data_IF_618405577340
#
_entry.id   IF_618405577340
#
_cell.length_a   1.000
_cell.length_b   1.000
_cell.length_c   1.000
_cell.angle_alpha   90.00
_cell.angle_beta   90.00
_cell.angle_gamma   90.00
#
_symmetry.space_group_name_H-M   'P 1'
#
loop_
_entity.id
_entity.type
_entity.pdbx_description
1 polymer ?
#
# COMPACT_ATOMS: atom_id res chain seq x y z
N UNK A 1 -9.62 -22.28 -0.06
CA UNK A 1 -10.66 -23.05 -0.80
C UNK A 1 -12.13 -22.34 -0.69
N UNK A 2 -12.57 -21.83 -2.17
CA UNK A 2 -14.06 -21.49 -1.84
C UNK A 2 -13.50 -19.73 -2.59
N UNK A 3 -13.36 -19.39 -4.19
CA UNK A 3 -13.71 -18.36 -4.44
C UNK A 3 -15.15 -18.58 -5.21
N UNK A 4 -16.54 -17.96 -5.14
CA UNK A 4 -17.46 -18.13 -5.99
C UNK A 4 -17.80 -16.55 -6.07
N UNK A 5 -17.73 -17.01 -7.74
CA UNK A 5 -18.37 -16.75 -8.92
C UNK A 5 -19.73 -14.92 -8.70
N UNK A 6 -19.12 -14.07 -9.33
CA UNK A 6 -19.24 -12.90 -9.83
C UNK A 6 -20.56 -13.60 -11.33
N UNK A 7 -21.79 -13.58 -10.96
CA UNK A 7 -22.80 -14.09 -11.74
C UNK A 7 -22.90 -12.60 -12.99
N UNK A 8 -23.36 -13.30 -14.60
CA UNK A 8 -22.74 -12.28 -15.72
C UNK A 8 -24.57 -11.98 -15.75
N UNK A 9 -24.76 -10.50 -15.95
CA UNK A 9 -25.72 -9.51 -15.99
C UNK A 9 -26.20 -9.65 -17.53
N UNK A 10 -27.08 -10.59 -17.96
CA UNK A 10 -27.84 -10.39 -19.63
C UNK A 10 -28.54 -9.45 -20.48
N UNK A 11 -27.71 -8.60 -21.17
CA UNK A 11 -28.28 -7.77 -21.73
C UNK A 11 -29.61 -8.08 -22.66
N UNK A 12 -30.78 -7.87 -22.44
CA UNK A 12 -32.03 -7.71 -23.57
C UNK A 12 -31.57 -7.13 -24.90
N UNK A 13 -31.71 -7.47 -26.03
CA UNK A 13 -31.56 -7.13 -27.43
C UNK A 13 -33.14 -6.39 -27.75
N UNK A 14 -33.27 -5.35 -27.86
CA UNK A 14 -34.34 -4.48 -28.89
C UNK A 14 -33.75 -4.73 -30.01
N UNK A 15 -34.82 -5.03 -30.48
CA UNK A 15 -35.36 -5.23 -31.99
C UNK A 15 -35.97 -4.09 -32.72
N UNK A 16 -35.19 -3.01 -33.62
CA UNK A 16 -36.17 -2.22 -34.34
C UNK A 16 -36.02 -2.08 -35.60
N UNK A 17 -37.16 -2.62 -35.91
CA UNK A 17 -37.41 -2.69 -37.61
C UNK A 17 -37.12 -1.35 -38.22
N UNK A 18 -36.60 -1.55 -39.19
CA UNK A 18 -36.64 -0.12 -40.27
C UNK A 18 -37.05 -0.36 -41.47
N UNK A 19 -38.16 -0.08 -41.96
CA UNK A 19 -38.75 0.11 -43.24
C UNK A 19 -37.77 0.50 -44.45
N UNK A 20 -37.88 -0.24 -45.71
CA UNK A 20 -37.41 -0.17 -47.02
C UNK A 20 -38.19 1.14 -47.89
N UNK A 21 -37.19 1.89 -47.98
CA UNK A 21 -37.86 2.55 -49.45
C UNK A 21 -36.46 3.26 -50.55
N UNK A 22 -37.30 2.85 -51.66
CA UNK A 22 -36.14 2.42 -52.65
C UNK A 22 -34.83 3.40 -53.70
N UNK A 23 -34.44 3.46 -54.60
CA UNK A 23 -34.79 3.66 -56.06
C UNK A 23 -33.36 4.82 -55.90
N UNK A 24 -32.24 5.00 -56.08
CA UNK A 24 -31.56 5.87 -57.07
C UNK A 24 -30.19 5.27 -57.56
N UNK A 25 -30.14 4.62 -59.00
CA UNK A 25 -29.26 4.04 -59.81
C UNK A 25 -27.52 5.30 -60.25
N UNK A 26 -26.94 5.19 -59.11
CA UNK A 26 -25.64 6.16 -59.44
C UNK A 26 -24.68 5.45 -59.65
N UNK A 27 -23.96 5.06 -61.14
CA UNK A 27 -23.06 4.31 -61.22
C UNK A 27 -21.83 5.24 -60.75
N UNK A 28 -21.02 3.95 -59.85
CA UNK A 28 -19.93 4.17 -58.68
C UNK A 28 -18.47 3.54 -59.52
N UNK A 29 -17.77 4.28 -59.89
CA UNK A 29 -16.39 4.04 -60.36
C UNK A 29 -15.87 3.78 -59.03
N UNK A 30 -15.56 2.10 -59.24
CA UNK A 30 -15.12 1.27 -58.31
C UNK A 30 -13.46 2.21 -57.38
N UNK A 31 -13.39 2.88 -56.30
CA UNK A 31 -12.43 3.16 -55.70
C UNK A 31 -11.11 2.13 -55.69
N UNK A 32 -9.78 2.60 -56.43
CA UNK A 32 -8.41 1.81 -56.49
C UNK A 32 -8.10 1.70 -55.49
N UNK A 33 -7.64 0.53 -55.11
CA UNK A 33 -7.18 -0.53 -53.95
C UNK A 33 -6.35 0.06 -53.46
N UNK A 34 -6.55 1.09 -52.24
CA UNK A 34 -5.19 1.63 -51.76
C UNK A 34 -4.80 0.49 -50.96
N UNK A 35 -3.41 -0.05 -51.20
CA UNK A 35 -2.83 -0.60 -50.33
C UNK A 35 -2.48 -0.18 -48.66
N UNK A 36 -3.41 -0.37 -48.09
CA UNK A 36 -3.05 0.02 -46.52
C UNK A 36 -1.70 -0.37 -46.30
N UNK A 37 -0.64 0.18 -46.19
CA UNK A 37 0.45 -0.31 -45.55
C UNK A 37 0.67 0.15 -44.41
N UNK A 38 0.61 -1.31 -42.78
CA UNK A 38 0.89 -0.70 -41.54
C UNK A 38 1.70 0.11 -41.62
N UNK A 39 1.96 1.24 -40.55
CA UNK A 39 3.00 1.79 -39.91
C UNK A 39 3.66 0.87 -39.12
N UNK A 40 5.29 0.45 -39.68
CA UNK A 40 5.58 -0.13 -38.89
C UNK A 40 5.80 -0.23 -37.70
N UNK A 41 6.10 -1.43 -36.99
CA UNK A 41 5.56 -1.27 -35.31
C UNK A 41 6.44 -0.68 -34.61
N UNK A 42 6.31 0.60 -34.45
CA UNK A 42 6.84 1.68 -32.63
C UNK A 42 7.59 0.70 -31.91
N UNK A 43 8.96 0.24 -32.08
CA UNK A 43 9.78 -0.49 -30.70
C UNK A 43 9.15 0.60 -29.90
N UNK A 44 8.84 0.62 -28.61
CA UNK A 44 9.15 1.34 -27.79
C UNK A 44 10.01 1.58 -27.48
N UNK A 45 10.64 3.09 -27.28
CA UNK A 45 12.72 3.48 -27.28
C UNK A 45 12.24 2.95 -25.46
N UNK A 46 13.29 1.63 -25.15
CA UNK A 46 13.73 1.39 -23.78
C UNK A 46 13.44 2.51 -23.21
N UNK A 47 12.95 2.35 -21.88
CA UNK A 47 12.40 2.79 -20.84
C UNK A 47 14.49 3.69 -19.64
N UNK A 48 13.91 5.22 -20.03
CA UNK A 48 14.62 6.19 -19.79
C UNK A 48 14.74 5.64 -18.16
N UNK A 49 16.07 5.19 -17.41
CA UNK A 49 16.15 4.95 -16.44
C UNK A 49 17.04 6.31 -15.63
N UNK A 50 16.02 6.57 -14.58
CA UNK A 50 17.19 7.79 -13.98
C UNK A 50 17.86 6.95 -12.40
N UNK A 51 18.78 6.77 -12.67
CA UNK A 51 20.07 6.09 -11.78
C UNK A 51 19.59 6.24 -10.24
N UNK A 52 18.83 7.49 -10.04
CA UNK A 52 18.79 8.14 -8.85
C UNK A 52 17.18 8.06 -8.74
N UNK A 53 16.09 7.47 -9.45
CA UNK A 53 14.87 7.05 -9.12
C UNK A 53 14.87 5.75 -7.38
N UNK A 54 13.50 5.98 -7.15
CA UNK A 54 13.13 4.66 -6.58
C UNK A 54 13.39 3.56 -7.30
N UNK A 55 13.64 2.38 -7.29
CA UNK A 55 13.62 1.28 -7.51
C UNK A 55 13.58 0.16 -6.43
N UNK A 56 12.16 0.20 -5.97
CA UNK A 56 12.55 -0.49 -4.18
C UNK A 56 11.62 -2.16 -4.95
N UNK A 57 11.39 -3.11 -3.46
CA UNK A 57 11.47 -4.36 -3.14
C UNK A 57 10.50 -4.20 -1.53
N UNK A 58 9.53 -4.35 -1.63
CA UNK A 58 9.03 -5.12 -0.12
C UNK A 58 9.46 -6.47 -0.11
N UNK A 59 9.91 -6.41 1.31
CA UNK A 59 10.47 -7.66 1.75
C UNK A 59 9.58 -8.43 2.75
N UNK A 60 8.53 -9.20 2.85
CA UNK A 60 7.92 -9.61 4.20
C UNK A 60 8.40 -11.17 4.51
N UNK A 61 7.50 -11.50 5.67
CA UNK A 61 7.91 -12.74 6.68
C UNK A 61 6.39 -13.84 5.64
N UNK A 62 5.46 -13.02 5.42
CA UNK A 62 4.40 -14.22 4.49
C UNK A 62 4.91 -14.51 3.55
N UNK A 63 5.13 -15.78 3.12
CA UNK A 63 4.94 -16.54 2.02
C UNK A 63 6.29 -16.41 1.23
N UNK A 64 7.59 -16.33 2.38
CA UNK A 64 8.95 -15.97 2.09
C UNK A 64 9.49 -16.64 3.03
N UNK A 65 11.11 -17.00 2.36
CA UNK A 65 12.00 -17.42 3.60
C UNK A 65 12.88 -16.18 3.83
N UNK A 66 13.12 -15.41 2.99
CA UNK A 66 13.91 -14.27 2.86
C UNK A 66 14.88 -13.51 4.30
N UNK A 67 14.02 -13.48 4.86
CA UNK A 67 14.39 -13.44 6.90
C UNK A 67 14.82 -14.64 7.37
N UNK A 68 14.57 -15.61 7.00
CA UNK A 68 15.19 -16.94 7.88
C UNK A 68 16.14 -16.89 8.05
N UNK A 69 17.08 -16.45 7.89
CA UNK A 69 18.50 -16.81 7.99
C UNK A 69 19.58 -15.55 7.57
N UNK A 70 20.66 -15.10 8.26
CA UNK A 70 21.54 -13.84 7.76
C UNK A 70 22.11 -14.54 6.31
N UNK A 71 22.34 -15.87 5.82
CA UNK A 71 22.10 -16.48 4.22
C UNK A 71 21.60 -16.00 3.40
N UNK A 72 20.30 -15.94 3.97
CA UNK A 72 19.03 -15.77 2.89
C UNK A 72 18.49 -14.71 2.77
N UNK A 73 19.18 -13.19 4.47
CA UNK A 73 18.96 -11.95 3.58
C UNK A 73 20.14 -11.46 2.74
N UNK A 74 21.37 -12.17 2.67
CA UNK A 74 22.67 -12.38 2.13
C UNK A 74 21.98 -12.45 0.68
N UNK A 75 21.87 -13.59 0.36
CA UNK A 75 21.22 -13.73 -0.90
C UNK A 75 20.39 -12.98 -1.07
N UNK A 76 19.10 -12.75 0.04
CA UNK A 76 18.31 -11.73 -0.82
C UNK A 76 18.52 -10.51 -1.40
N UNK A 77 19.57 -9.85 -0.97
CA UNK A 77 20.03 -8.41 -0.83
C UNK A 77 21.47 -8.52 -2.24
N UNK A 78 21.83 -9.52 -2.46
CA UNK A 78 22.82 -10.28 -3.83
C UNK A 78 21.61 -10.16 -4.93
N UNK A 79 20.41 -11.00 -4.97
CA UNK A 79 19.36 -10.87 -5.45
C UNK A 79 18.50 -9.60 -6.13
N UNK A 80 18.24 -8.59 -5.47
CA UNK A 80 17.92 -7.46 -5.32
C UNK A 80 19.03 -6.66 -5.95
N UNK A 81 20.45 -6.72 -5.92
CA UNK A 81 21.87 -5.50 -6.57
C UNK A 81 21.48 -6.34 -7.80
N UNK A 82 21.47 -7.05 -7.88
CA UNK A 82 21.51 -7.98 -9.45
C UNK A 82 20.39 -7.83 -10.12
N UNK A 83 19.46 -7.35 -9.66
CA UNK A 83 17.84 -6.88 -10.54
C UNK A 83 17.85 -5.27 -10.61
N UNK A 84 18.96 -4.71 -10.08
CA UNK A 84 19.01 -3.43 -10.12
C UNK A 84 18.00 -2.48 -8.98
N UNK A 85 17.33 -3.31 -8.42
CA UNK A 85 16.64 -3.01 -7.26
C UNK A 85 17.95 -1.83 -6.04
N UNK A 86 17.64 -0.61 -6.06
CA UNK A 86 18.43 0.07 -5.06
C UNK A 86 18.01 0.69 -3.30
N UNK A 87 16.12 0.22 -3.01
CA UNK A 87 15.71 0.25 -2.05
C UNK A 87 15.06 -0.95 -1.67
N UNK A 88 15.07 -1.64 -0.50
CA UNK A 88 14.99 -2.68 -0.04
C UNK A 88 13.45 -2.21 1.55
N UNK A 89 11.97 -2.11 1.41
CA UNK A 89 11.17 -2.04 2.75
C UNK A 89 11.00 -3.25 3.40
N UNK A 90 11.99 -3.61 4.33
CA UNK A 90 12.23 -5.02 5.06
C UNK A 90 10.65 -4.63 6.05
N UNK A 91 9.92 -5.52 6.41
CA UNK A 91 9.06 -5.71 6.97
C UNK A 91 8.92 -5.58 8.16
N UNK A 92 9.11 -4.97 9.12
CA UNK A 92 9.47 -4.46 10.93
C UNK A 92 8.57 -5.12 11.78
N UNK A 93 6.80 -4.92 11.29
CA UNK A 93 5.57 -5.23 11.97
C UNK A 93 4.86 -5.94 11.28
N UNK A 94 4.77 -7.15 11.77
CA UNK A 94 3.20 -8.04 10.95
C UNK A 94 2.54 -8.76 12.05
N UNK A 95 1.80 -8.96 12.46
CA UNK A 95 0.71 -9.73 13.39
C UNK A 95 0.99 -9.71 14.73
N UNK A 96 0.85 -8.90 15.12
CA UNK A 96 1.40 -8.27 16.37
C UNK A 96 2.69 -8.52 16.95
N UNK A 97 4.11 -8.88 15.93
CA UNK A 97 5.02 -9.60 16.20
C UNK A 97 6.24 -8.46 15.17
N UNK A 98 7.40 -8.43 15.41
CA UNK A 98 8.90 -7.65 15.31
C UNK A 98 9.58 -8.53 14.35
N UNK A 99 10.56 -7.83 13.78
CA UNK A 99 11.31 -8.86 12.74
C UNK A 99 12.70 -8.34 13.47
N UNK A 100 12.54 -7.78 14.72
CA UNK A 100 13.72 -6.97 15.24
C UNK A 100 13.21 -7.07 16.64
N UNK A 101 14.43 -7.08 18.01
CA UNK A 101 14.29 -7.51 19.50
C UNK A 101 13.11 -6.21 19.83
N UNK A 102 11.75 -6.11 19.69
CA UNK A 102 11.26 -4.55 20.47
C UNK A 102 10.85 -4.56 22.26
N UNK A 103 11.69 -4.26 22.52
CA UNK A 103 11.03 -2.97 24.01
C UNK A 103 9.65 -3.26 24.17
N UNK A 104 9.06 -2.16 23.26
CA UNK A 104 7.60 -1.96 22.94
C UNK A 104 6.98 -3.10 22.87
N UNK A 105 7.09 -4.37 21.99
CA UNK A 105 6.32 -5.52 22.13
C UNK A 105 6.30 -5.96 22.98
N UNK A 106 7.26 -6.45 23.25
CA UNK A 106 7.55 -6.89 24.52
C UNK A 106 7.21 -6.69 26.26
N UNK A 107 6.94 -5.23 26.27
CA UNK A 107 6.21 -4.96 27.52
C UNK A 107 4.77 -4.74 27.74
N UNK A 108 4.48 -4.84 25.87
CA UNK A 108 3.00 -4.81 25.53
C UNK A 108 2.23 -6.00 25.72
N UNK A 109 2.91 -7.35 24.91
CA UNK A 109 2.17 -8.63 25.46
C UNK A 109 3.69 -9.97 25.37
N UNK A 110 4.64 -9.26 25.99
CA UNK A 110 5.78 -10.13 26.72
C UNK A 110 6.53 -11.44 25.59
N UNK A 111 6.18 -10.28 24.19
CA UNK A 111 6.97 -11.32 23.08
C UNK A 111 8.09 -10.66 22.29
N UNK A 112 8.97 -10.27 22.49
CA UNK A 112 9.85 -9.19 21.44
C UNK A 112 10.19 -8.93 20.64
N UNK A 113 10.11 -10.28 20.12
CA UNK A 113 10.59 -10.74 18.27
C UNK A 113 9.45 -11.96 17.68
N UNK A 114 9.22 -11.99 16.62
CA UNK A 114 8.45 -13.27 16.27
C UNK A 114 9.30 -14.63 16.72
N UNK A 115 8.55 -15.46 17.40
CA UNK A 115 9.64 -16.33 17.64
C UNK A 115 10.25 -17.06 16.71
N UNK A 116 10.21 -17.60 15.92
CA UNK A 116 11.18 -17.99 14.38
C UNK A 116 12.62 -17.21 14.55
N UNK A 117 12.78 -15.92 14.94
CA UNK A 117 14.13 -14.84 14.87
C UNK A 117 14.60 -14.94 16.38
N UNK A 118 14.14 -15.84 17.38
CA UNK A 118 14.88 -15.65 18.35
C UNK A 118 16.43 -15.89 18.47
N UNK A 119 16.64 -14.77 19.38
CA UNK A 119 18.40 -14.76 19.56
C UNK A 119 19.16 -14.14 18.42
N UNK A 120 18.24 -13.75 17.24
CA UNK A 120 18.79 -12.95 16.13
C UNK A 120 18.31 -11.71 16.08
N UNK A 121 18.77 -10.49 15.27
CA UNK A 121 17.63 -9.27 14.63
C UNK A 121 18.17 -9.23 13.45
N UNK A 122 16.98 -9.72 12.71
CA UNK A 122 17.00 -9.96 11.36
C UNK A 122 16.64 -8.54 10.65
N UNK A 123 16.38 -7.11 11.41
CA UNK A 123 16.44 -5.65 11.04
C UNK A 123 18.12 -5.51 10.93
N UNK A 124 19.17 -5.51 11.78
CA UNK A 124 20.54 -5.35 11.83
C UNK A 124 21.10 -6.62 10.39
N UNK A 125 20.63 -7.18 10.52
CA UNK A 125 21.34 -8.30 9.62
C UNK A 125 21.49 -7.59 7.70
N UNK A 126 19.60 -6.72 7.71
CA UNK A 126 19.65 -6.81 6.68
C UNK A 126 19.90 -5.29 6.25
N UNK A 127 20.29 -4.65 7.16
CA UNK A 127 21.12 -3.09 7.28
C UNK A 127 22.31 -3.36 6.82
N UNK A 128 23.02 -4.44 7.38
CA UNK A 128 24.99 -4.78 7.31
C UNK A 128 24.94 -4.86 5.97
N UNK A 129 24.05 -5.96 5.23
CA UNK A 129 24.38 -6.70 3.60
C UNK A 129 23.70 -5.45 2.97
N UNK A 130 22.45 -4.79 3.19
CA UNK A 130 22.20 -3.92 2.59
C UNK A 130 22.96 -3.25 1.96
N UNK A 131 23.45 -2.17 2.97
CA UNK A 131 24.78 -1.18 3.35
C UNK A 131 26.13 -1.62 2.54
N UNK A 132 26.20 -2.77 2.74
CA UNK A 132 27.56 -3.26 1.92
C UNK A 132 27.37 -3.31 0.34
N UNK A 133 26.14 -3.53 0.23
CA UNK A 133 25.85 -3.71 -1.49
C UNK A 133 25.40 -2.44 -2.07
N UNK A 134 25.34 -0.84 -1.18
CA UNK A 134 24.84 0.32 -1.50
C UNK A 134 23.52 0.29 -1.77
N UNK A 135 22.89 -1.24 -1.01
CA UNK A 135 21.44 -0.82 -1.53
C UNK A 135 20.36 -0.22 -0.28
N UNK A 136 19.98 0.84 -0.15
CA UNK A 136 18.84 1.65 1.42
C UNK A 136 17.96 0.72 1.76
N UNK A 137 18.04 0.52 3.17
CA UNK A 137 17.21 -0.59 4.01
C UNK A 137 16.33 0.92 4.76
N UNK A 138 15.03 0.52 4.24
CA UNK A 138 13.77 1.10 4.97
C UNK A 138 12.85 0.45 6.08
N UNK A 139 12.51 0.30 7.04
CA UNK A 139 11.52 -0.25 8.35
C UNK A 139 9.91 -0.27 7.66
N UNK A 140 9.62 -1.43 7.29
CA UNK A 140 8.56 -0.84 6.54
C UNK A 140 7.02 -1.80 7.86
N UNK A 141 6.36 -0.87 8.45
CA UNK A 141 5.10 -1.10 9.30
C UNK A 141 4.27 -1.98 8.46
N UNK A 142 4.30 -2.96 8.02
CA UNK A 142 3.29 -3.87 7.06
C UNK A 142 2.02 -3.90 7.63
N UNK A 143 1.57 -4.16 9.10
CA UNK A 143 0.40 -4.41 9.59
C UNK A 143 -0.34 -3.01 10.32
N UNK A 144 0.02 -1.87 10.33
CA UNK A 144 -0.24 -0.72 10.58
C UNK A 144 -0.77 -1.01 12.12
N UNK A 145 -2.28 -0.25 11.71
CA UNK A 145 -3.02 -0.57 12.96
C UNK A 145 -4.04 -1.36 12.61
N UNK A 146 -3.60 -2.41 11.88
CA UNK A 146 -4.24 -4.45 12.35
C UNK A 146 -3.43 -5.23 13.16
N UNK A 147 -4.18 -5.89 13.94
CA UNK A 147 -3.63 -5.88 14.98
C UNK A 147 -3.46 -7.63 14.67
N UNK A 148 -4.24 -8.30 14.03
CA UNK A 148 -4.18 -9.80 13.39
C UNK A 148 -4.81 -10.25 12.29
N UNK A 149 -4.86 -11.40 11.77
CA UNK A 149 -5.72 -12.00 11.18
C UNK A 149 -6.18 -13.54 11.50
N UNK A 150 -7.59 -13.10 11.14
CA UNK A 150 -8.61 -14.24 11.65
C UNK A 150 -8.20 -14.59 13.45
N UNK A 151 -7.90 -14.00 14.08
CA UNK A 151 -7.58 -14.06 15.45
C UNK A 151 -8.42 -13.75 16.42
N UNK A 152 -9.54 -13.21 15.83
CA UNK A 152 -10.53 -11.84 17.21
C UNK A 152 -9.46 -11.14 17.96
N UNK A 153 -8.60 -10.15 17.17
CA UNK A 153 -7.93 -9.18 17.21
C UNK A 153 -6.69 -9.60 18.23
N UNK A 154 -6.60 -11.25 18.23
CA UNK A 154 -4.92 -11.45 18.49
C UNK A 154 -4.49 -11.36 20.32
N UNK A 155 -3.16 -10.92 20.02
CA UNK A 155 -2.65 -10.84 21.67
C UNK A 155 -2.80 -9.50 21.77
N UNK A 156 -2.96 -8.55 20.72
CA UNK A 156 -2.87 -7.06 21.30
C UNK A 156 -4.31 -6.61 21.80
N UNK A 157 -4.72 -6.98 20.95
CA UNK A 157 -6.70 -7.05 21.76
C UNK A 157 -6.95 -8.14 22.89
N UNK A 158 -6.47 -9.04 22.79
CA UNK A 158 -6.19 -9.37 23.94
C UNK A 158 -5.08 -8.98 25.41
N UNK A 159 -4.79 -7.93 25.45
CA UNK A 159 -3.57 -7.14 25.97
C UNK A 159 -4.82 -5.83 26.61
N UNK A 160 -5.26 -5.17 25.32
CA UNK A 160 -6.10 -4.04 25.50
C UNK A 160 -7.19 -4.12 24.39
N UNK A 161 -8.48 -4.48 25.37
CA UNK A 161 -9.40 -4.87 24.62
C UNK A 161 -10.13 -3.67 23.88
N UNK A 162 -9.97 -2.59 24.93
CA UNK A 162 -10.59 -1.01 24.75
C UNK A 162 -9.99 -0.65 23.58
N UNK A 163 -8.61 -1.05 22.87
CA UNK A 163 -7.69 -0.37 21.42
C UNK A 163 -8.41 -1.04 20.57
N UNK A 164 -9.59 -1.91 20.62
CA UNK A 164 -10.28 -2.45 19.41
C UNK A 164 -11.35 -1.83 18.38
N UNK A 165 -10.64 -1.61 17.12
CA UNK A 165 -11.93 -0.50 16.37
C UNK A 165 -13.28 -1.31 16.35
N UNK A 166 -14.55 -0.80 16.62
CA UNK A 166 -15.94 -1.30 16.76
C UNK A 166 -16.93 -0.71 15.30
N UNK A 167 -17.67 -1.43 15.13
CA UNK A 167 -18.74 -1.05 14.15
C UNK A 167 -20.01 -0.22 14.74
N UNK A 168 -20.64 -0.43 14.13
CA UNK A 168 -21.88 0.61 15.17
C UNK A 168 -22.55 -0.47 15.96
N UNK A 169 -22.51 -1.81 15.67
CA UNK A 169 -22.96 -2.86 16.33
C UNK A 169 -22.59 -3.28 17.61
N UNK A 170 -21.11 -2.79 17.57
CA UNK A 170 -19.92 -2.84 19.25
C UNK A 170 -19.12 -3.58 18.81
N UNK A 171 -19.51 -4.85 17.37
CA UNK A 171 -18.56 -5.98 17.20
C UNK A 171 -16.80 -5.32 17.07
N UNK A 172 -16.30 -6.63 16.97
CA UNK A 172 -14.61 -6.19 16.58
C UNK A 172 -14.73 -5.77 14.72
N UNK A 173 -14.04 -4.66 14.32
CA UNK A 173 -13.58 -4.55 12.78
C UNK A 173 -13.01 -5.34 12.50
N UNK A 174 -13.29 -6.66 11.54
CA UNK A 174 -12.92 -7.62 10.60
C UNK A 174 -12.76 -7.16 9.03
N UNK A 175 -11.98 -6.76 8.58
CA UNK A 175 -11.96 -6.83 7.17
C UNK A 175 -10.84 -7.00 6.32
N UNK A 176 -11.15 -8.46 5.46
CA UNK A 176 -10.74 -9.12 4.34
C UNK A 176 -9.47 -10.02 5.14
N UNK A 177 -10.37 -10.27 6.57
CA UNK A 177 -9.55 -11.36 7.54
C UNK A 177 -8.70 -10.50 8.54
N UNK A 178 -8.40 -9.18 8.42
CA UNK A 178 -7.56 -8.53 9.39
C UNK A 178 -8.48 -8.47 10.29
N UNK A 179 -8.08 -8.00 11.59
CA UNK A 179 -8.85 -7.42 12.99
C UNK A 179 -8.20 -6.47 12.83
N UNK A 180 -8.78 -4.88 13.77
CA UNK A 180 -8.33 -3.23 13.54
C UNK A 180 -8.56 -3.07 14.85
N UNK A 181 -6.95 -1.97 15.50
CA UNK A 181 -7.23 -1.68 16.20
C UNK A 181 -8.03 0.05 15.84
N UNK A 182 -8.37 0.67 16.83
CA UNK A 182 -8.84 1.99 16.56
C UNK A 182 -7.67 2.71 16.61
N UNK A 183 -7.47 4.02 14.94
CA UNK A 183 -6.41 4.17 14.84
C UNK A 183 -6.78 5.65 15.46
N UNK A 184 -7.89 6.36 15.66
CA UNK A 184 -8.35 7.21 16.54
C UNK A 184 -7.58 7.40 18.24
N UNK A 185 -7.95 6.24 18.33
CA UNK A 185 -7.55 5.79 19.86
C UNK A 185 -5.84 6.61 20.76
N UNK A 186 -5.95 7.66 21.15
CA UNK A 186 -4.57 8.25 21.67
C UNK A 186 -3.56 6.89 22.04
N UNK A 187 -4.03 5.95 22.92
CA UNK A 187 -2.92 5.18 23.14
C UNK A 187 -2.45 3.86 22.12
N UNK A 188 -3.13 4.04 21.18
CA UNK A 188 -3.00 3.16 19.65
C UNK A 188 -2.22 3.72 19.00
N UNK A 189 -2.25 5.31 18.47
CA UNK A 189 -1.26 5.84 17.77
C UNK A 189 -0.09 5.98 19.03
N UNK A 190 -0.09 6.18 20.27
CA UNK A 190 1.31 6.19 20.82
C UNK A 190 1.64 5.19 21.09
N UNK A 191 1.03 3.66 20.68
CA UNK A 191 1.81 2.53 20.23
C UNK A 191 2.38 2.84 19.12
N UNK A 192 2.04 2.62 18.33
CA UNK A 192 2.76 2.80 16.79
C UNK A 192 3.46 3.79 16.52
N UNK A 193 3.81 5.10 17.05
CA UNK A 193 4.89 6.25 17.45
C UNK A 193 5.92 5.96 18.57
N UNK A 194 5.48 4.64 19.12
CA UNK A 194 6.38 3.90 20.32
C UNK A 194 7.06 2.90 19.17
N UNK A 195 6.91 2.44 18.52
CA UNK A 195 7.54 1.27 17.28
C UNK A 195 8.56 1.85 16.65
N UNK A 196 8.30 3.11 15.55
CA UNK A 196 8.63 4.13 14.76
C UNK A 196 9.67 4.61 15.34
N UNK A 197 9.99 5.06 16.61
CA UNK A 197 10.34 5.80 17.22
C UNK A 197 11.45 4.41 18.11
N UNK A 198 11.50 3.46 18.27
CA UNK A 198 12.36 2.35 18.53
C UNK A 198 13.49 1.97 18.04
N UNK A 199 12.58 1.63 16.29
CA UNK A 199 13.63 1.62 15.25
C UNK A 199 14.42 3.07 14.71
N UNK A 200 13.86 3.87 14.44
CA UNK A 200 14.89 4.99 14.19
C UNK A 200 15.96 5.81 15.39
N UNK A 201 15.74 4.99 16.01
CA UNK A 201 16.72 5.49 17.30
C UNK A 201 17.83 4.45 17.14
N UNK A 202 17.47 2.90 17.43
CA UNK A 202 18.43 1.95 17.34
C UNK A 202 19.12 2.08 16.09
N UNK A 203 18.24 1.72 15.14
CA UNK A 203 19.07 1.41 13.85
C UNK A 203 19.53 2.43 12.84
N UNK A 204 20.62 2.24 11.73
CA UNK A 204 21.15 3.31 11.08
C UNK A 204 20.19 2.54 9.80
N UNK A 205 18.68 3.08 9.53
CA UNK A 205 18.04 2.92 8.43
C UNK A 205 18.09 4.14 7.59
N UNK A 206 17.99 3.67 6.30
CA UNK A 206 17.59 4.76 5.51
C UNK A 206 16.37 5.52 5.62
N UNK A 207 15.38 4.92 5.95
CA UNK A 207 14.07 5.28 5.72
C UNK A 207 13.13 4.63 6.90
N UNK A 208 11.49 4.62 7.08
CA UNK A 208 10.32 4.00 7.71
C UNK A 208 9.54 4.51 6.34
N UNK A 209 8.42 3.69 6.61
CA UNK A 209 7.17 3.16 5.94
C UNK A 209 6.01 2.77 6.47
N UNK A 210 5.02 2.88 6.41
CA UNK A 210 3.60 2.95 6.64
C UNK A 210 3.24 2.15 5.26
N UNK A 211 1.92 1.47 6.02
CA UNK A 211 1.36 0.82 4.40
C UNK A 211 -0.03 1.05 3.92
N UNK A 212 -0.43 0.39 3.23
CA UNK A 212 -2.06 0.44 3.41
C UNK A 212 -2.84 0.13 4.10
N UNK A 213 -2.01 -0.37 6.10
CA UNK A 213 -2.77 -0.54 7.13
C UNK A 213 -2.37 0.82 8.16
N UNK A 214 -1.92 2.03 7.75
CA UNK A 214 -1.01 2.69 8.42
C UNK A 214 -0.95 3.98 7.54
N UNK A 215 -1.33 5.38 7.88
CA UNK A 215 -2.75 5.40 8.98
C UNK A 215 -3.97 4.88 8.04
N UNK A 216 -4.67 4.37 8.81
CA UNK A 216 -6.32 3.50 8.24
C UNK A 216 -6.60 3.22 9.30
N UNK A 217 -8.32 2.81 9.12
CA UNK A 217 -9.66 2.09 9.54
C UNK A 217 -10.56 1.64 8.56
N UNK A 218 -10.96 0.55 8.82
CA UNK A 218 -11.95 0.59 8.22
C UNK A 218 -13.07 0.89 8.32
N UNK A 219 -13.78 1.66 7.29
CA UNK A 219 -14.85 2.80 6.98
C UNK A 219 -15.90 2.25 7.89
N UNK A 220 -15.89 1.28 8.02
CA UNK A 220 -17.03 0.67 9.55
C UNK A 220 -16.98 0.55 10.63
N UNK A 221 -15.51 1.13 10.85
CA UNK A 221 -15.42 1.14 12.08
C UNK A 221 -15.25 2.93 12.53
N UNK A 222 -15.18 2.78 14.27
CA UNK A 222 -15.15 4.37 15.10
C UNK A 222 -16.65 4.10 15.79
N UNK A 223 -17.00 3.54 16.02
CA UNK A 223 -18.26 3.32 16.94
C UNK A 223 -18.32 3.05 18.13
N UNK A 224 -16.54 2.34 18.28
CA UNK A 224 -16.16 2.48 20.39
C UNK A 224 -16.76 3.81 20.77
N UNK A 225 -16.69 3.74 22.40
CA UNK A 225 -16.90 4.99 23.48
C UNK A 225 -15.92 5.89 22.82
N UNK A 226 -14.30 5.96 23.07
CA UNK A 226 -13.62 6.85 22.86
C UNK A 226 -14.12 8.12 21.54
N UNK A 227 -13.74 6.93 20.81
CA UNK A 227 -14.09 7.91 19.08
C UNK A 227 -15.66 8.84 19.04
N UNK A 228 -16.81 7.68 19.15
CA UNK A 228 -18.09 8.58 19.68
C UNK A 228 -18.09 9.72 20.61
N UNK A 229 -17.37 9.58 21.67
CA UNK A 229 -17.14 10.55 22.73
C UNK A 229 -16.81 11.84 22.19
N UNK A 230 -15.50 11.58 21.22
CA UNK A 230 -14.38 12.59 20.80
C UNK A 230 -14.88 13.38 19.69
N UNK A 231 -16.10 12.42 18.65
CA UNK A 231 -17.13 13.46 17.75
C UNK A 231 -18.20 14.08 18.34
N UNK A 232 -19.24 13.77 19.18
CA UNK A 232 -19.85 14.30 20.20
C UNK A 232 -19.36 15.85 20.72
N UNK A 233 -18.05 15.97 21.30
CA UNK A 233 -17.05 17.10 21.73
C UNK A 233 -17.21 17.93 20.56
N UNK A 234 -16.28 17.68 19.54
CA UNK A 234 -16.23 18.68 18.58
C UNK A 234 -17.47 18.59 17.82
N UNK A 235 -18.60 18.48 17.94
CA UNK A 235 -19.50 18.27 17.22
C UNK A 235 -20.97 18.94 17.48
N UNK A 236 -21.05 19.83 18.80
CA UNK A 236 -21.97 20.28 19.62
C UNK A 236 -22.86 19.09 20.10
N UNK A 237 -22.46 17.72 20.78
CA UNK A 237 -22.82 16.83 21.21
C UNK A 237 -23.87 15.86 20.05
N UNK A 238 -23.84 16.03 18.98
CA UNK A 238 -24.21 14.97 18.07
C UNK A 238 -23.53 13.69 18.10
N UNK A 239 -24.19 13.05 17.96
CA UNK A 239 -23.74 11.24 17.50
C UNK A 239 -23.30 11.42 16.14
N UNK A 240 -22.19 11.00 15.89
CA UNK A 240 -21.89 10.21 14.63
C UNK A 240 -23.27 9.70 13.66
N UNK A 241 -22.82 9.89 12.57
CA UNK A 241 -23.82 9.45 11.66
C UNK A 241 -24.11 7.89 11.42
N UNK A 242 -25.12 7.48 11.48
CA UNK A 242 -25.32 5.92 11.46
C UNK A 242 -24.24 5.41 10.17
N UNK A 243 -24.39 5.96 9.30
CA UNK A 243 -24.30 5.19 7.99
C UNK A 243 -22.54 5.67 7.95
N UNK A 244 -22.37 4.75 8.31
CA UNK A 244 -20.70 4.29 7.99
C UNK A 244 -19.91 5.12 6.97
N UNK A 245 -20.70 4.89 5.46
CA UNK A 245 -20.32 5.87 4.22
C UNK A 245 -20.86 7.15 4.26
N UNK A 246 -21.35 7.70 5.35
CA UNK A 246 -21.71 9.37 5.24
C UNK A 246 -20.25 9.87 5.16
N UNK A 247 -20.69 11.00 4.25
CA UNK A 247 -19.34 11.66 3.49
C UNK A 247 -18.57 12.51 4.71
N UNK A 248 -19.35 13.22 5.68
CA UNK A 248 -18.86 13.97 6.65
C UNK A 248 -18.39 13.16 7.57
N UNK A 249 -18.31 11.93 7.94
CA UNK A 249 -18.58 10.93 8.39
C UNK A 249 -16.85 10.30 8.45
N UNK A 250 -16.63 10.30 7.07
CA UNK A 250 -15.20 9.69 6.28
C UNK A 250 -14.34 10.74 6.61
N UNK A 251 -14.72 12.02 6.07
CA UNK A 251 -13.86 13.06 6.63
C UNK A 251 -13.16 13.66 7.26
N UNK A 252 -14.39 13.83 8.42
CA UNK A 252 -14.12 13.88 9.67
C UNK A 252 -12.78 12.37 10.46
N UNK A 253 -12.83 11.16 10.36
CA UNK A 253 -12.64 10.32 11.01
C UNK A 253 -10.92 10.39 10.28
N UNK A 254 -11.25 10.63 8.91
CA UNK A 254 -10.03 10.18 7.69
C UNK A 254 -9.08 11.94 8.18
N UNK A 255 -9.73 12.87 8.65
CA UNK A 255 -8.79 13.88 9.21
C UNK A 255 -7.76 13.87 10.53
N UNK A 256 -8.57 12.71 11.26
CA UNK A 256 -7.59 12.44 12.74
C UNK A 256 -6.45 11.44 12.74
N UNK A 257 -6.90 10.24 11.47
CA UNK A 257 -5.35 9.84 11.03
C UNK A 257 -4.70 10.87 10.17
N UNK A 258 -5.45 11.79 9.71
CA UNK A 258 -4.09 12.96 8.99
C UNK A 258 -3.35 13.66 9.98
N UNK A 259 -4.00 13.65 11.08
CA UNK A 259 -3.58 14.13 12.62
C UNK A 259 -1.93 13.69 12.78
N UNK A 260 -2.41 12.31 12.71
CA UNK A 260 -1.64 10.88 13.77
C UNK A 260 -0.74 10.96 12.53
N UNK A 261 -0.91 10.88 11.11
CA UNK A 261 0.25 10.98 10.20
C UNK A 261 1.35 12.12 10.45
N UNK A 262 0.81 13.07 10.66
CA UNK A 262 1.84 14.66 11.03
C UNK A 262 2.15 14.32 12.02
N UNK A 263 1.72 13.82 12.62
CA UNK A 263 2.58 13.80 14.27
C UNK A 263 3.41 12.69 14.45
N UNK A 264 3.28 11.73 14.09
CA UNK A 264 4.23 10.54 13.53
C UNK A 264 5.56 11.13 12.52
N UNK A 265 5.26 11.83 11.47
CA UNK A 265 6.20 11.97 10.75
C UNK A 265 7.30 13.09 11.53
N UNK A 266 6.70 14.17 12.95
CA UNK A 266 7.44 14.94 13.40
C UNK A 266 8.87 14.31 14.63
N UNK A 267 7.79 13.19 15.00
CA UNK A 267 8.51 12.61 16.11
C UNK A 267 9.40 11.91 15.41
N UNK A 268 9.22 11.05 14.33
CA UNK A 268 10.64 10.49 13.22
C UNK A 268 11.70 11.50 12.66
N UNK A 269 11.01 12.63 12.26
CA UNK A 269 12.22 13.69 12.17
C UNK A 269 12.69 14.49 13.19
N UNK A 270 12.23 14.96 13.97
CA UNK A 270 12.90 15.09 14.73
C UNK A 270 14.25 14.07 15.81
N UNK A 271 14.01 12.87 15.51
CA UNK A 271 14.96 11.93 15.64
C UNK A 271 16.06 12.15 14.97
N UNK A 272 15.53 11.69 13.29
CA UNK A 272 16.45 11.97 12.90
C UNK A 272 15.85 12.61 11.47
N UNK A 273 16.63 13.59 10.92
CA UNK A 273 15.54 14.94 10.16
C UNK A 273 15.87 14.26 8.87
N UNK A 274 17.09 13.52 8.28
CA UNK A 274 17.17 13.17 6.97
C UNK A 274 16.57 11.74 6.58
N UNK A 275 16.23 11.13 7.93
CA UNK A 275 15.09 9.80 7.44
C UNK A 275 14.16 9.33 6.17
N UNK A 276 14.30 9.57 5.78
CA UNK A 276 13.19 9.19 4.81
C UNK A 276 11.60 8.10 4.91
N UNK A 277 10.64 9.62 5.18
CA UNK A 277 9.17 8.69 5.71
C UNK A 277 8.06 8.80 4.81
N UNK A 278 8.18 7.47 4.24
CA UNK A 278 7.05 6.73 3.43
C UNK A 278 6.19 6.50 3.43
N UNK A 279 4.94 6.64 2.58
CA UNK A 279 3.93 5.49 2.70
C UNK A 279 3.53 4.83 1.83
N UNK A 280 2.88 3.48 1.82
CA UNK A 280 2.22 2.82 0.72
C UNK A 280 0.93 2.54 0.62
N UNK A 281 0.02 3.38 0.33
CA UNK A 281 -1.37 3.27 0.66
C UNK A 281 -2.19 2.89 -0.41
N UNK A 282 -3.28 2.29 -0.10
CA UNK A 282 -4.01 2.02 -1.29
C UNK A 282 -4.34 2.81 -2.07
N UNK A 283 -4.50 2.57 -3.53
CA UNK A 283 -5.24 3.28 -4.40
C UNK A 283 -6.35 4.30 -4.33
N UNK A 284 -6.36 5.73 -4.39
CA UNK A 284 -7.56 6.79 -4.58
C UNK A 284 -8.89 6.41 -5.26
N UNK A 285 -9.93 6.90 -5.14
CA UNK A 285 -10.46 7.13 -4.09
C UNK A 285 -10.34 5.97 -2.96
N UNK A 286 -10.53 4.47 -3.69
CA UNK A 286 -10.32 3.31 -3.08
C UNK A 286 -9.89 3.42 -1.28
N UNK A 287 -8.72 4.05 -1.24
CA UNK A 287 -7.95 3.97 0.21
C UNK A 287 -8.95 4.77 0.81
N UNK A 288 -9.31 5.77 0.53
CA UNK A 288 -10.18 6.61 1.55
C UNK A 288 -11.54 6.14 1.80
N UNK A 289 -12.30 5.42 0.62
CA UNK A 289 -13.58 5.01 0.52
C UNK A 289 -13.66 3.81 1.77
N UNK A 290 -12.41 3.08 2.09
CA UNK A 290 -12.63 1.76 2.53
C UNK A 290 -12.04 1.49 3.97
N UNK A 291 -11.13 2.43 3.82
CA UNK A 291 -9.82 2.85 4.58
C UNK A 291 -9.76 3.75 5.27
N UNK A 292 -10.06 4.91 4.94
CA UNK A 292 -9.65 6.47 5.69
C UNK A 292 -8.45 6.95 5.19
N UNK A 293 -8.01 6.26 4.27
CA UNK A 293 -6.70 6.89 3.59
C UNK A 293 -6.69 8.08 2.70
N UNK A 294 -6.32 9.09 2.81
CA UNK A 294 -6.50 10.22 2.28
C UNK A 294 -4.89 10.78 1.94
N UNK A 295 -4.23 9.96 1.01
CA UNK A 295 -2.83 10.32 0.88
C UNK A 295 -2.91 11.83 0.19
N UNK A 296 -3.76 11.71 -0.95
CA UNK A 296 -3.57 13.31 -1.58
C UNK A 296 -3.47 14.40 -0.74
N UNK A 297 -4.01 14.36 0.61
CA UNK A 297 -3.64 15.80 1.22
C UNK A 297 -2.31 15.30 1.96
N UNK A 298 -2.02 13.99 2.22
CA UNK A 298 -0.60 14.09 2.52
C UNK A 298 0.96 14.12 1.88
N UNK A 299 0.29 14.39 0.23
CA UNK A 299 1.06 14.79 -0.77
C UNK A 299 1.29 16.68 -0.90
N UNK A 300 -0.39 16.38 -0.72
CA UNK A 300 -0.49 18.06 -1.15
C UNK A 300 0.09 19.07 0.05
N UNK A 301 0.38 18.77 1.59
CA UNK A 301 1.02 19.17 2.59
C UNK A 301 2.26 18.64 2.92
N UNK A 302 3.10 17.97 1.60
CA UNK A 302 4.12 17.86 2.04
C UNK A 302 4.23 16.78 3.01
N UNK A 303 3.91 15.90 3.82
CA UNK A 303 3.98 15.65 5.11
C UNK A 303 4.31 14.15 4.91
N UNK A 304 4.77 13.72 3.59
CA UNK A 304 5.45 12.43 3.42
C UNK A 304 6.90 12.60 2.45
N UNK A 305 7.82 11.99 2.22
CA UNK A 305 8.63 12.59 1.46
C UNK A 305 8.91 11.84 0.02
N UNK A 306 7.50 10.58 0.15
CA UNK A 306 7.38 10.04 -1.05
C UNK A 306 6.41 9.20 -0.91
N UNK A 307 5.33 8.88 -1.94
CA UNK A 307 3.66 8.22 -1.68
C UNK A 307 4.33 7.15 -3.11
N UNK A 308 3.66 5.79 -2.17
CA UNK A 308 3.92 4.49 -2.90
C UNK A 308 3.04 3.59 -3.21
N UNK A 309 1.71 3.88 -4.00
CA UNK A 309 0.33 3.75 -4.01
C UNK A 309 0.66 2.16 -4.59
N UNK A 310 -0.30 1.47 -3.88
CA UNK A 310 0.12 -0.49 -4.45
C UNK A 310 -1.21 -0.63 -5.51
N UNK A 311 -0.70 0.00 -6.63
CA UNK A 311 -1.18 0.16 -8.01
C UNK A 311 -1.26 -1.53 -8.51
N UNK A 312 -1.77 -2.47 -7.80
CA UNK A 312 -1.37 -3.84 -8.06
C UNK A 312 -2.30 -4.41 -9.40
N UNK A 313 -2.22 -4.54 -10.75
CA UNK A 313 -3.04 -5.11 -11.47
C UNK A 313 -2.60 -6.26 -11.90
N UNK A 314 -3.35 -7.02 -12.58
CA UNK A 314 -3.32 -8.45 -13.49
C UNK A 314 -3.04 -8.04 -14.67
N UNK A 315 -3.47 -7.04 -15.54
CA UNK A 315 -3.09 -6.99 -16.81
C UNK A 315 -3.36 -5.41 -17.01
N UNK A 316 -2.70 -5.22 -18.77
CA UNK A 316 -2.13 -3.30 -18.13
C UNK A 316 -3.07 -2.60 -18.68
N UNK A 317 -4.33 -3.24 -19.74
CA UNK A 317 -5.66 -1.75 -19.50
C UNK A 317 -5.82 -1.30 -18.17
N UNK A 318 -6.11 -2.69 -17.12
CA UNK A 318 -6.64 -1.97 -15.65
C UNK A 318 -5.21 -1.07 -14.93
N UNK A 319 -4.12 -1.98 -15.20
CA UNK A 319 -2.74 -0.86 -15.11
C UNK A 319 -2.54 0.37 -15.78
N UNK A 320 -2.93 0.66 -16.79
CA UNK A 320 -3.13 2.02 -17.24
C UNK A 320 -4.05 2.98 -16.84
N UNK A 321 -5.86 2.41 -16.65
CA UNK A 321 -6.68 2.89 -15.95
C UNK A 321 -6.50 3.67 -15.08
N UNK A 322 -6.00 2.17 -13.95
CA UNK A 322 -5.03 2.74 -12.20
C UNK A 322 -4.53 3.93 -12.23
N UNK A 323 -3.22 4.30 -12.76
CA UNK A 323 -2.04 4.79 -13.01
C UNK A 323 -2.60 6.16 -13.51
N UNK A 324 -3.47 6.15 -14.49
CA UNK A 324 -4.17 7.38 -15.03
C UNK A 324 -5.10 8.14 -14.02
N UNK A 325 -5.58 6.72 -13.28
CA UNK A 325 -6.64 7.43 -12.45
C UNK A 325 -5.71 8.34 -11.00
N UNK A 326 -4.75 7.69 -10.71
CA UNK A 326 -4.22 8.37 -9.51
C UNK A 326 -3.06 9.47 -10.33
N UNK A 327 -2.98 10.04 -11.43
CA UNK A 327 -2.40 11.27 -11.93
C UNK A 327 -3.37 11.92 -11.51
N UNK A 328 -4.19 12.16 -11.17
CA UNK A 328 -5.89 12.61 -11.09
C UNK A 328 -5.43 13.59 -10.02
N UNK A 329 -4.87 12.80 -9.14
CA UNK A 329 -4.97 13.13 -6.98
C UNK A 329 -3.72 13.43 -7.30
N UNK A 330 -2.90 13.28 -8.00
CA UNK A 330 -1.52 13.58 -7.72
C UNK A 330 -1.20 15.19 -8.05
N UNK A 331 -1.01 16.40 -6.96
CA UNK A 331 -0.99 17.44 -7.40
C UNK A 331 0.09 17.87 -6.98
N UNK A 332 0.82 17.32 -6.36
CA UNK A 332 2.49 18.12 -5.48
C UNK A 332 3.18 17.61 -5.98
N UNK A 333 4.50 17.52 -7.11
CA UNK A 333 5.50 17.11 -7.94
C UNK A 333 6.42 17.28 -6.93
N UNK A 334 6.54 17.68 -5.79
CA UNK A 334 7.38 17.89 -4.93
C UNK A 334 7.82 16.57 -3.91
N UNK A 335 6.55 16.20 -3.85
CA UNK A 335 7.02 14.60 -3.13
C UNK A 335 6.42 13.54 -4.32
N UNK A 336 7.30 13.00 -4.48
CA UNK A 336 7.48 11.91 -5.18
C UNK A 336 6.30 10.59 -5.44
N UNK A 337 5.94 10.50 -6.54
CA UNK A 337 5.11 9.39 -6.33
C UNK A 337 5.58 8.25 -7.35
N UNK A 338 5.79 6.83 -6.43
CA UNK A 338 6.38 6.23 -7.20
C UNK A 338 5.12 4.67 -7.51
N UNK A 339 4.84 4.17 -7.97
CA UNK A 339 3.80 3.05 -8.38
C UNK A 339 3.93 2.11 -7.72
N UNK A 340 3.77 0.82 -6.94
CA UNK A 340 3.74 -0.03 -6.41
C UNK A 340 3.02 -1.14 -7.91
N UNK A 341 4.11 -1.84 -8.11
CA UNK A 341 4.26 -2.99 -9.01
C UNK A 341 3.81 -4.64 -8.55
N UNK A 342 2.85 -5.02 -8.78
CA UNK A 342 2.81 -6.86 -8.52
C UNK A 342 3.52 -7.22 -9.08
N UNK A 343 4.44 -8.20 -8.66
CA UNK A 343 5.30 -8.60 -9.48
C UNK A 343 4.78 -10.19 -8.92
N UNK A 344 4.49 -10.45 -7.76
CA UNK A 344 3.52 -12.01 -7.52
C UNK A 344 2.88 -11.84 -5.94
N UNK A 345 2.25 -12.84 -6.25
CA UNK A 345 1.05 -12.68 -5.16
C UNK A 345 0.06 -14.25 -5.58
N UNK A 346 0.85 -14.93 -4.38
CA UNK A 346 0.18 -16.58 -4.32
C UNK A 346 1.31 -17.03 -5.31
N UNK A 347 0.66 -18.38 -6.03
CA UNK A 347 1.04 -18.70 -7.20
C UNK A 347 1.20 -17.34 -8.66
N UNK A 348 0.53 -16.96 -8.80
CA UNK A 348 1.39 -15.32 -9.73
C UNK A 348 1.90 -14.97 -9.99
N UNK A 349 2.86 -15.00 -10.88
CA UNK A 349 3.99 -14.14 -10.90
C UNK A 349 3.94 -13.38 -12.55
N UNK A 350 4.17 -12.00 -12.55
CA UNK A 350 4.02 -11.21 -13.27
C UNK A 350 4.87 -11.81 -14.78
N UNK A 351 4.27 -12.08 -16.19
CA UNK A 351 5.10 -12.37 -17.18
C UNK A 351 6.43 -10.99 -17.42
N UNK A 352 7.43 -11.08 -17.65
CA UNK A 352 8.32 -10.13 -17.76
C UNK A 352 7.96 -9.20 -19.36
N UNK A 353 7.05 -9.72 -20.20
CA UNK A 353 6.40 -8.65 -21.10
C UNK A 353 5.43 -7.52 -20.31
N UNK A 354 4.36 -7.86 -18.96
CA UNK A 354 3.77 -7.34 -18.82
C UNK A 354 4.23 -6.39 -17.69
N UNK A 355 5.85 -6.73 -17.11
CA UNK A 355 6.20 -6.21 -15.95
C UNK A 355 6.95 -5.07 -17.11
N UNK A 356 7.33 -5.55 -17.97
CA UNK A 356 7.90 -3.79 -19.26
C UNK A 356 6.95 -3.09 -19.36
N UNK A 357 5.67 -3.69 -19.50
CA UNK A 357 4.79 -2.43 -20.02
C UNK A 357 4.37 -1.80 -19.14
N UNK A 358 4.20 -2.13 -17.69
CA UNK A 358 3.93 -1.65 -16.46
C UNK A 358 4.98 -0.24 -16.08
N UNK A 359 6.72 -0.76 -16.07
CA UNK A 359 7.37 -0.04 -16.53
C UNK A 359 7.13 1.18 -17.32
N UNK A 360 7.12 0.81 -18.58
CA UNK A 360 6.59 1.92 -19.42
C UNK A 360 5.63 2.84 -19.41
N UNK A 361 4.25 2.37 -18.67
CA UNK A 361 3.23 3.37 -18.26
C UNK A 361 3.76 4.10 -17.20
N UNK A 362 4.34 4.00 -16.09
CA UNK A 362 4.92 4.53 -15.57
C UNK A 362 5.63 5.38 -16.05
N UNK A 363 6.89 5.28 -17.12
CA UNK A 363 7.36 6.17 -17.75
C UNK A 363 6.88 7.28 -18.20
N UNK A 364 6.06 6.50 -19.17
CA UNK A 364 4.51 7.45 -20.12
C UNK A 364 3.96 8.78 -18.83
N UNK A 365 3.81 8.08 -17.97
CA UNK A 365 2.77 8.56 -17.08
C UNK A 365 3.73 10.19 -16.03
N UNK A 366 5.24 10.22 -16.39
CA UNK A 366 5.97 11.05 -16.12
C UNK A 366 6.46 10.48 -14.63
N UNK A 367 6.32 9.47 -13.94
CA UNK A 367 6.85 8.91 -12.85
C UNK A 367 8.25 8.21 -13.23
N UNK A 368 9.39 8.36 -12.42
CA UNK A 368 10.64 8.01 -12.36
C UNK A 368 11.21 7.12 -12.15
N UNK A 369 10.55 5.90 -10.90
CA UNK A 369 10.54 4.86 -10.49
C UNK A 369 9.76 4.17 -9.59
N UNK A 370 9.71 2.84 -9.08
CA UNK A 370 8.63 2.11 -8.73
C UNK A 370 9.25 1.35 -7.76
N UNK A 371 7.92 0.69 -7.22
CA UNK A 371 8.51 -0.36 -5.74
C UNK A 371 7.74 -1.59 -6.40
N UNK A 372 8.76 -2.78 -6.66
CA UNK A 372 8.01 -3.76 -6.32
C UNK A 372 7.12 -5.02 -5.18
N UNK A 373 6.25 -5.29 -5.84
CA UNK A 373 5.76 -6.62 -4.70
C UNK A 373 5.46 -8.03 -5.34
N UNK A 374 6.40 -9.06 -4.74
CA UNK A 374 7.27 -9.01 -3.80
C UNK A 374 8.64 -9.12 -3.99
N UNK A 375 9.32 -9.54 -3.25
CA UNK A 375 11.00 -9.91 -3.25
C UNK A 375 11.16 -11.91 -3.92
N UNK A 376 9.61 -12.28 -3.48
CA UNK A 376 10.04 -13.88 -4.26
C UNK A 376 9.42 -13.87 -5.79
N UNK A 377 9.12 -12.95 -6.21
CA UNK A 377 9.10 -12.83 -7.53
C UNK A 377 10.81 -11.98 -8.96
N UNK A 378 11.42 -12.14 -7.40
CA UNK A 378 12.86 -11.38 -7.96
C UNK A 378 13.45 -13.30 -8.26
N UNK A 379 13.04 -14.05 -8.06
CA UNK A 379 13.61 -14.92 -7.23
C UNK A 379 13.21 -16.05 -8.63
N UNK A 380 12.14 -15.71 -9.65
CA UNK A 380 11.41 -16.47 -10.68
C UNK A 380 11.98 -15.52 -12.07
#
# INVERSE_FOLDING_TARGET
MLFEKWSVCTMRTLVVAVIVAGLALGSCKKPTDVTYTPPPPVTPNPPVWDINALRGVWVTTTASTALNSRANIKEMVTNCKAAGINNIFMVVYNNARTTYPSTVMNNLIGKPILESFSGRDPLQECIEEGHAQGLKVHAWFEYGFSSSYSANGGAIVAAKPHWAAKDISGNLVVKNGFDWLNGIHPEVQQFMINLFKEVVTKYDLDGVQGDDRLPAMPTSGGYDTYTVDLYKAENGGASPPASFANSAWITWRANKLNQFLKRLRTEVKTIKPTMQFTMSPSPYPFGLTEYLQDWPTWVDSAWIDAVIPQCYRYDISAYNASIAQQKTYYKNPAVPFYPGVLLKSGTYVAPNAFLTQMIQTNRNSGFKGECFFFYEGIKE
#
